data_IF_937159723593
#
_entry.id   IF_937159723593
#
_cell.length_a   1.000
_cell.length_b   1.000
_cell.length_c   1.000
_cell.angle_alpha   90.00
_cell.angle_beta   90.00
_cell.angle_gamma   90.00
#
_symmetry.space_group_name_H-M   'P 1'
#
loop_
_entity.id
_entity.type
_entity.pdbx_description
1 polymer ?
#
# COMPACT_ATOMS: atom_id res chain seq x y z
N UNK A 1 8.44 4.78 -11.45
CA UNK A 1 7.92 6.11 -10.50
C UNK A 1 9.14 7.14 -10.00
N UNK A 2 9.41 8.29 -10.04
CA UNK A 2 10.39 8.61 -9.47
C UNK A 2 10.77 9.01 -8.18
N UNK A 3 11.90 9.35 -7.58
CA UNK A 3 12.25 9.19 -6.28
C UNK A 3 10.97 10.18 -5.54
N UNK A 4 11.71 11.46 -5.80
CA UNK A 4 10.13 12.50 -6.04
C UNK A 4 9.27 11.74 -5.12
N UNK A 5 8.66 11.24 -6.22
CA UNK A 5 7.20 10.86 -5.58
C UNK A 5 7.10 9.72 -5.29
N UNK A 6 8.16 8.77 -4.81
CA UNK A 6 8.39 7.93 -4.18
C UNK A 6 8.32 8.40 -2.71
N UNK A 7 9.21 9.24 -2.25
CA UNK A 7 8.86 9.87 -1.17
C UNK A 7 7.90 11.02 -0.68
N UNK A 8 7.17 11.47 -1.79
CA UNK A 8 5.77 11.86 -1.34
C UNK A 8 4.90 10.84 -1.20
N UNK A 9 4.48 9.99 -1.56
CA UNK A 9 3.71 8.84 -1.32
C UNK A 9 4.45 8.43 -0.26
N UNK A 10 4.91 8.04 0.22
CA UNK A 10 5.63 7.79 1.60
C UNK A 10 4.86 8.69 2.70
N UNK A 11 5.43 9.66 2.75
CA UNK A 11 4.88 11.07 3.58
C UNK A 11 3.63 11.05 3.95
N UNK A 12 2.67 10.53 2.57
CA UNK A 12 1.12 10.31 2.96
C UNK A 12 1.19 8.90 3.46
N UNK A 13 1.64 8.01 3.13
CA UNK A 13 1.00 6.95 3.67
C UNK A 13 1.32 6.70 5.26
N UNK A 14 3.06 7.11 5.66
CA UNK A 14 2.61 7.03 7.30
C UNK A 14 2.24 7.22 8.17
N UNK A 15 1.43 8.63 8.11
CA UNK A 15 0.58 9.15 9.16
C UNK A 15 -0.21 7.89 9.30
N UNK A 16 -1.10 7.79 8.04
CA UNK A 16 -2.23 6.75 8.69
C UNK A 16 -1.75 5.39 8.69
N UNK A 17 -0.82 5.03 8.21
CA UNK A 17 -0.36 3.21 8.65
C UNK A 17 0.13 3.52 10.07
N UNK A 18 1.08 4.54 10.65
CA UNK A 18 1.17 4.72 12.12
C UNK A 18 -0.43 4.36 12.99
N UNK A 19 -1.16 5.65 12.39
CA UNK A 19 -2.66 5.81 13.33
C UNK A 19 -3.24 4.35 13.25
N UNK A 20 -2.64 3.05 12.27
CA UNK A 20 -3.77 2.30 12.74
C UNK A 20 -2.80 1.03 13.07
N UNK A 21 -1.90 1.23 12.80
CA UNK A 21 -0.85 0.35 13.92
C UNK A 21 -0.57 -0.97 12.62
N UNK A 22 -0.52 -0.44 11.62
CA UNK A 22 -0.13 -1.49 10.86
C UNK A 22 1.63 -1.68 10.55
N UNK A 23 1.83 -3.01 10.53
CA UNK A 23 3.50 -2.76 10.60
C UNK A 23 3.89 -2.64 9.09
N UNK A 24 3.45 -2.88 8.49
CA UNK A 24 4.33 -2.32 6.80
C UNK A 24 3.42 -2.02 5.93
N UNK A 25 3.77 -1.74 5.13
CA UNK A 25 2.92 -1.11 3.17
C UNK A 25 3.92 -1.49 2.57
N UNK A 26 3.54 -2.47 1.56
CA UNK A 26 4.22 -1.86 0.26
C UNK A 26 3.61 -1.64 -0.56
N UNK A 27 4.04 -0.54 -1.57
CA UNK A 27 3.40 -1.13 -3.07
C UNK A 27 3.30 -2.17 -3.83
N UNK A 28 2.71 -2.56 -4.55
CA UNK A 28 3.18 -3.28 -6.08
C UNK A 28 1.59 -3.10 -7.12
N UNK A 29 2.07 -4.11 -8.35
CA UNK A 29 1.01 -4.02 -9.33
C UNK A 29 1.72 -2.65 -10.17
N UNK A 30 0.71 -2.16 -11.45
CA UNK A 30 1.36 -1.00 -11.94
C UNK A 30 1.80 -0.34 -11.93
N UNK A 31 1.85 0.53 -10.71
CA UNK A 31 2.22 1.68 -10.50
C UNK A 31 3.67 1.15 -9.71
N UNK A 32 3.90 0.39 -9.05
CA UNK A 32 5.10 -0.17 -8.57
C UNK A 32 6.28 -0.45 -9.77
N UNK A 33 5.68 -1.09 -10.80
CA UNK A 33 6.10 -1.40 -12.14
C UNK A 33 6.55 -0.31 -12.87
N UNK A 34 6.28 0.89 -13.03
CA UNK A 34 5.85 1.65 -13.68
C UNK A 34 5.09 1.50 -14.81
N UNK A 35 4.68 0.87 -15.16
CA UNK A 35 3.12 0.64 -16.26
C UNK A 35 2.27 1.11 -16.12
N UNK A 36 2.34 1.55 -14.69
CA UNK A 36 0.72 2.57 -14.29
C UNK A 36 0.62 3.84 -15.08
N UNK A 37 -0.41 4.77 -14.69
CA UNK A 37 -0.21 5.88 -15.18
C UNK A 37 -1.03 6.84 -13.92
N UNK A 38 -1.36 8.26 -14.03
CA UNK A 38 -1.88 9.10 -12.96
C UNK A 38 -3.38 8.39 -12.92
N UNK A 39 -4.17 8.00 -13.72
CA UNK A 39 -4.94 7.23 -13.44
C UNK A 39 -5.58 5.69 -12.95
N UNK A 40 -4.41 4.85 -12.95
CA UNK A 40 -4.43 3.85 -12.41
C UNK A 40 -4.42 3.63 -10.71
N UNK A 41 -5.25 2.42 -10.52
CA UNK A 41 -5.25 2.52 -9.05
C UNK A 41 -4.03 2.33 -8.22
N UNK A 42 -3.83 2.71 -7.17
CA UNK A 42 -2.95 1.53 -5.84
C UNK A 42 -2.88 0.34 -5.50
N UNK A 43 -2.76 -0.79 -5.50
CA UNK A 43 -2.21 -1.72 -4.64
C UNK A 43 -1.09 -1.99 -4.18
N UNK A 44 -1.74 -1.89 -2.84
CA UNK A 44 -0.93 -1.83 -1.49
C UNK A 44 -1.06 -3.26 -0.60
N UNK A 45 -0.10 -3.83 -0.62
CA UNK A 45 0.26 -5.31 0.50
C UNK A 45 0.17 -4.65 2.16
N UNK A 46 -0.15 -5.16 3.00
CA UNK A 46 0.56 -4.65 4.24
C UNK A 46 0.54 -5.90 5.03
N UNK A 47 1.33 -6.17 5.88
CA UNK A 47 1.53 -6.65 6.86
C UNK A 47 0.83 -6.41 7.89
N UNK A 48 -0.37 -6.84 8.78
CA UNK A 48 -1.32 -5.69 9.04
C UNK A 48 -1.40 -5.66 10.65
N UNK A 49 -0.45 -6.18 11.20
CA UNK A 49 -0.20 -5.65 12.56
C UNK A 49 -1.43 -6.03 13.32
N UNK A 50 -1.54 -4.72 13.91
CA UNK A 50 -2.89 -4.56 15.20
C UNK A 50 -4.26 -4.32 14.56
N UNK A 51 -4.15 -4.19 13.34
CA UNK A 51 -5.52 -4.25 12.27
C UNK A 51 -6.06 -4.80 11.99
N UNK A 52 -7.73 -4.58 12.52
CA UNK A 52 -8.44 -6.18 12.47
C UNK A 52 -10.10 -5.49 11.85
N UNK A 53 -10.83 -6.39 10.96
CA UNK A 53 -12.46 -6.36 10.97
C UNK A 53 -12.55 -4.57 10.15
N UNK A 54 -13.40 -4.02 10.81
CA UNK A 54 -13.97 -2.62 10.08
C UNK A 54 -12.60 -1.75 10.09
N UNK A 55 -11.65 -1.44 10.65
CA UNK A 55 -10.51 -0.98 10.81
C UNK A 55 -10.02 -1.39 9.78
N UNK A 56 -10.03 -2.34 8.53
CA UNK A 56 -8.99 -2.54 7.71
C UNK A 56 -9.89 -1.33 6.56
N UNK A 57 -11.17 -1.55 6.34
CA UNK A 57 -12.33 -0.73 5.88
C UNK A 57 -11.19 0.63 6.11
N UNK A 58 -12.13 1.04 7.30
CA UNK A 58 -11.46 3.02 7.68
C UNK A 58 -9.81 3.01 6.70
N UNK A 59 -9.09 2.18 6.65
CA UNK A 59 -7.67 2.38 6.91
C UNK A 59 -7.52 2.72 5.01
N UNK A 60 -8.20 2.00 4.53
CA UNK A 60 -8.00 1.95 3.32
C UNK A 60 -9.32 3.51 2.58
N UNK A 61 -10.34 3.25 3.23
CA UNK A 61 -10.70 4.94 3.06
C UNK A 61 -10.15 6.30 3.37
N UNK A 62 -8.96 5.91 4.49
CA UNK A 62 -8.21 6.93 4.66
C UNK A 62 -6.95 7.09 3.68
N UNK A 63 -6.39 5.68 2.80
CA UNK A 63 -5.29 6.11 1.98
C UNK A 63 -5.87 6.76 0.81
N UNK A 64 -7.53 6.14 0.67
CA UNK A 64 -8.04 7.16 -0.95
C UNK A 64 -8.19 8.67 -0.66
N UNK A 65 -8.49 9.03 0.88
CA UNK A 65 -8.64 10.17 0.67
C UNK A 65 -7.26 11.07 0.97
N UNK A 66 -6.22 10.16 1.15
CA UNK A 66 -5.05 11.00 1.24
C UNK A 66 -4.37 11.18 -0.05
N UNK A 67 -4.66 9.92 -1.13
CA UNK A 67 -4.00 9.78 -2.07
C UNK A 67 -5.09 10.57 -3.71
N UNK A 68 -6.33 10.85 -3.04
CA UNK A 68 -7.10 10.89 -4.10
C UNK A 68 -7.52 10.09 -5.26
N UNK A 69 -7.09 8.66 -4.96
CA UNK A 69 -7.71 7.77 -5.78
C UNK A 69 -8.14 6.51 -5.18
N UNK A 70 -8.59 5.38 -6.10
CA UNK A 70 -9.20 4.23 -5.32
C UNK A 70 -7.88 3.25 -4.84
N UNK A 71 -7.54 2.94 -3.99
CA UNK A 71 -6.73 1.75 -3.92
C UNK A 71 -7.30 0.58 -3.59
N UNK A 72 -6.41 -1.06 -3.48
CA UNK A 72 -6.80 -1.84 -3.36
C UNK A 72 -5.39 -2.54 -1.84
N UNK A 73 -6.19 -3.08 -0.81
CA UNK A 73 -5.22 -3.15 0.03
C UNK A 73 -5.39 -5.13 0.49
N UNK A 74 -4.66 -5.95 0.29
CA UNK A 74 -4.31 -6.70 0.34
C UNK A 74 -3.66 -7.23 1.80
N UNK A 75 -3.66 -8.18 2.40
CA UNK A 75 -3.11 -8.18 3.78
C UNK A 75 -2.56 -9.64 3.81
N UNK A 76 -1.63 -9.73 4.85
CA UNK A 76 -0.60 -10.68 5.13
C UNK A 76 -1.37 -12.06 5.09
N UNK A 77 -3.01 -12.34 5.45
CA UNK A 77 -3.76 -13.23 5.75
C UNK A 77 -3.65 -14.00 4.12
N UNK A 78 -3.78 -12.86 3.88
CA UNK A 78 -3.95 -14.05 2.20
C UNK A 78 -2.33 -14.46 1.46
N UNK A 79 -2.85 -15.87 1.39
CA UNK A 79 -1.85 -16.45 0.31
C UNK A 79 -1.64 -17.11 -0.79
N UNK A 80 -1.27 -16.13 -1.87
CA UNK A 80 -1.34 -16.68 -3.41
C UNK A 80 -0.16 -16.57 -3.63
N UNK A 81 0.72 -17.25 -4.45
CA UNK A 81 2.41 -17.67 -4.43
C UNK A 81 2.47 -16.15 -5.22
N UNK A 82 1.58 -16.53 -6.48
CA UNK A 82 1.83 -15.37 -7.47
C UNK A 82 1.85 -14.25 -7.10
N UNK A 83 0.77 -13.47 -6.24
CA UNK A 83 0.85 -12.07 -5.62
C UNK A 83 2.23 -12.02 -4.69
N UNK A 84 2.74 -12.98 -4.26
CA UNK A 84 3.83 -12.93 -3.08
C UNK A 84 5.09 -12.61 -4.14
N UNK A 85 5.11 -13.39 -5.15
CA UNK A 85 6.30 -13.39 -6.24
C UNK A 85 6.02 -11.81 -6.81
N UNK A 86 4.89 -11.52 -7.46
CA UNK A 86 4.55 -10.37 -7.68
C UNK A 86 5.36 -8.91 -6.66
N UNK A 87 5.03 -9.07 -5.89
CA UNK A 87 5.64 -8.16 -4.59
C UNK A 87 7.05 -8.42 -3.94
N UNK A 88 7.34 -9.39 -4.33
CA UNK A 88 9.15 -9.75 -4.32
C UNK A 88 9.83 -9.04 -5.56
N UNK A 89 9.16 -8.98 -6.27
CA UNK A 89 10.47 -8.47 -7.56
C UNK A 89 9.82 -7.19 -8.08
N UNK A 90 8.80 -6.55 -7.51
CA UNK A 90 8.29 -5.46 -8.15
C UNK A 90 8.09 -4.38 -6.73
N UNK A 91 7.76 -4.89 -5.57
CA UNK A 91 7.10 -4.43 -4.41
C UNK A 91 8.13 -3.70 -4.02
N UNK A 92 7.07 -2.44 -3.52
CA UNK A 92 8.46 -0.96 -2.82
C UNK A 92 7.78 -0.75 -1.80
N UNK A 93 8.83 -1.01 -0.47
CA UNK A 93 8.48 -0.59 0.36
C UNK A 93 8.30 0.77 1.07
N UNK A 94 7.17 1.17 1.43
CA UNK A 94 6.65 2.66 2.03
C UNK A 94 6.52 2.75 3.05
N UNK A 95 6.49 1.71 4.39
CA UNK A 95 6.42 1.87 5.50
C UNK A 95 6.60 0.65 6.30
N UNK A 96 7.70 1.17 7.21
CA UNK A 96 8.04 0.11 8.12
C UNK A 96 7.70 0.75 9.38
N UNK A 97 6.58 0.05 10.51
CA UNK A 97 6.70 0.35 12.33
C UNK A 97 7.75 -0.12 12.84
#
# INVERSE_FOLDING_TARGET
>A
MSEQELNELKLKIAPVASQYGVESVYLFGSRARGDGDENSDYDFYIQKGKIVGLQLMSFERSLENVLGRTVDVVTSGVHSERLMGSIRRDGVLLYEG
#
